data_IF_945219072059
#
_entry.id   IF_945219072059
#
_cell.length_a   1.000
_cell.length_b   1.000
_cell.length_c   1.000
_cell.angle_alpha   90.00
_cell.angle_beta   90.00
_cell.angle_gamma   90.00
#
_symmetry.space_group_name_H-M   'P 1'
#
loop_
_entity.id
_entity.type
_entity.pdbx_description
1 polymer ?
#
# COMPACT_ATOMS: atom_id res chain seq x y z
N UNK A 1 -1.56 -3.24 -4.28
CA UNK A 1 -0.79 -3.11 -3.28
C UNK A 1 -0.90 -2.35 -2.23
N UNK A 2 -1.61 -0.97 -1.61
CA UNK A 2 -2.19 -0.93 -0.70
C UNK A 2 -3.24 -1.03 -0.01
N UNK A 3 -3.85 -2.10 -0.68
CA UNK A 3 -4.70 -2.86 0.31
C UNK A 3 -4.23 -4.19 1.17
N UNK A 4 -2.96 -4.78 0.32
CA UNK A 4 -2.26 -5.76 0.77
C UNK A 4 -1.38 -5.36 2.36
N UNK A 5 -0.81 -4.33 1.76
CA UNK A 5 -0.14 -3.25 3.01
C UNK A 5 -1.17 -3.09 3.84
N UNK A 6 -2.23 -2.46 4.55
CA UNK A 6 -3.67 -2.41 4.72
C UNK A 6 -3.83 -3.60 5.65
N UNK A 7 -4.01 -5.08 4.96
CA UNK A 7 -4.15 -6.19 5.42
C UNK A 7 -2.66 -6.55 6.40
N UNK A 8 -1.73 -6.02 6.43
CA UNK A 8 -0.39 -6.12 7.24
C UNK A 8 0.64 -6.94 6.29
N UNK A 9 0.61 -7.22 5.25
CA UNK A 9 1.55 -8.05 4.52
C UNK A 9 2.76 -7.50 4.56
N UNK A 10 4.04 -7.97 4.66
CA UNK A 10 5.29 -6.91 4.42
C UNK A 10 5.56 -7.24 2.86
N UNK A 11 6.65 -5.99 2.66
CA UNK A 11 7.12 -5.89 1.34
C UNK A 11 7.50 -7.73 0.62
N UNK A 12 7.96 -8.51 1.31
CA UNK A 12 8.14 -10.02 1.05
C UNK A 12 7.17 -11.02 0.69
N UNK A 13 6.06 -10.73 1.53
CA UNK A 13 4.56 -11.67 1.85
C UNK A 13 4.30 -11.51 0.29
N UNK A 14 4.09 -9.84 0.22
CA UNK A 14 3.30 -9.42 -1.24
C UNK A 14 4.56 -9.71 -2.69
N UNK A 15 5.33 -9.88 -2.59
CA UNK A 15 6.33 -10.38 -3.39
C UNK A 15 5.79 -12.25 -3.96
N UNK A 16 5.64 -12.74 -2.33
CA UNK A 16 5.61 -13.94 -3.17
C UNK A 16 3.56 -14.01 -3.44
N UNK A 17 2.93 -13.27 -2.87
CA UNK A 17 1.86 -13.09 -3.25
C UNK A 17 1.36 -12.76 -4.94
N UNK A 18 2.51 -11.97 -5.40
CA UNK A 18 1.89 -11.04 -6.24
C UNK A 18 3.16 -11.94 -7.39
N UNK A 19 3.77 -12.68 -7.16
CA UNK A 19 5.62 -13.67 -7.95
C UNK A 19 5.66 -12.48 -8.94
N UNK A 20 5.94 -11.22 -7.77
CA UNK A 20 6.98 -10.31 -8.30
C UNK A 20 8.69 -9.62 -7.55
N UNK A 21 9.31 -9.50 -8.29
CA UNK A 21 10.62 -9.12 -8.19
C UNK A 21 10.58 -8.39 -6.66
N UNK A 22 11.00 -8.28 -5.45
CA UNK A 22 11.10 -7.65 -4.64
C UNK A 22 11.63 -6.06 -4.62
N UNK A 23 12.49 -5.60 -5.87
CA UNK A 23 12.81 -4.02 -6.75
C UNK A 23 11.58 -3.75 -7.15
N UNK A 24 10.59 -4.76 -7.77
CA UNK A 24 9.20 -3.94 -8.37
C UNK A 24 8.52 -3.56 -7.84
N UNK A 25 8.28 -4.82 -6.59
CA UNK A 25 7.44 -4.33 -5.05
C UNK A 25 7.52 -2.79 -4.67
N UNK A 26 8.76 -2.45 -4.44
CA UNK A 26 9.66 -1.45 -3.59
C UNK A 26 8.71 -0.12 -4.76
N UNK A 27 9.24 -0.71 -6.33
CA UNK A 27 8.86 0.66 -7.38
C UNK A 27 7.29 0.63 -7.66
N UNK A 28 6.33 0.00 -7.23
CA UNK A 28 4.91 -0.43 -7.03
C UNK A 28 4.72 0.54 -5.92
N UNK A 29 4.97 0.48 -4.72
CA UNK A 29 4.53 0.70 -3.37
C UNK A 29 4.79 2.21 -3.42
N UNK A 30 6.10 2.74 -3.69
CA UNK A 30 6.47 4.35 -4.05
C UNK A 30 5.51 5.20 -5.06
N UNK A 31 5.18 4.28 -6.00
CA UNK A 31 4.55 5.14 -7.04
C UNK A 31 2.76 4.69 -6.48
N UNK A 32 2.45 3.96 -5.89
CA UNK A 32 0.90 3.96 -5.08
C UNK A 32 0.71 5.11 -4.33
N UNK A 33 2.14 5.51 -3.39
CA UNK A 33 2.01 6.20 -2.30
C UNK A 33 1.90 7.83 -2.87
N UNK A 34 2.92 7.87 -3.86
CA UNK A 34 2.38 9.58 -4.63
C UNK A 34 1.46 9.51 -5.43
N UNK A 35 0.42 8.53 -5.73
CA UNK A 35 -1.11 8.54 -5.88
C UNK A 35 -1.68 8.87 -5.12
N UNK A 36 -1.85 8.76 -3.91
CA UNK A 36 -2.22 8.75 -2.82
C UNK A 36 -1.86 9.80 -1.94
N UNK A 37 -0.93 10.23 -2.11
CA UNK A 37 -0.08 11.45 -1.14
C UNK A 37 0.07 10.92 0.03
N UNK A 38 0.79 9.54 0.08
CA UNK A 38 0.96 8.95 1.42
C UNK A 38 2.76 9.15 1.36
N UNK A 39 2.42 9.71 2.82
CA UNK A 39 4.35 9.35 3.05
C UNK A 39 5.42 8.78 2.90
N UNK A 40 4.32 7.67 3.96
CA UNK A 40 5.11 6.51 4.60
C UNK A 40 3.91 5.28 4.50
N UNK A 41 4.54 4.20 5.24
CA UNK A 41 3.42 2.91 5.44
C UNK A 41 2.42 3.31 6.12
N UNK A 42 2.25 3.97 7.29
CA UNK A 42 1.47 4.26 8.24
C UNK A 42 0.04 5.00 7.72
N UNK A 43 0.78 6.31 6.82
CA UNK A 43 -0.30 6.93 6.19
C UNK A 43 -0.77 6.31 5.39
N UNK A 44 0.08 5.59 4.50
CA UNK A 44 -1.09 4.58 3.66
C UNK A 44 -2.01 3.42 3.93
N UNK A 45 -1.29 2.91 5.44
CA UNK A 45 -2.49 2.47 5.84
C UNK A 45 -3.90 2.87 6.65
N UNK A 46 -3.49 4.08 7.31
CA UNK A 46 -4.70 4.58 7.67
C UNK A 46 -5.58 5.60 5.87
N UNK A 47 -4.99 6.02 5.15
CA UNK A 47 -5.77 6.62 3.80
C UNK A 47 -6.50 5.44 3.24
N UNK A 48 -5.92 3.50 3.66
CA UNK A 48 -6.88 2.30 3.08
C UNK A 48 -8.07 2.57 3.99
N UNK A 49 -7.75 2.41 5.13
CA UNK A 49 -9.06 2.23 6.35
C UNK A 49 -9.86 3.07 6.07
N UNK A 50 -9.32 4.71 5.89
CA UNK A 50 -10.58 5.48 5.71
C UNK A 50 -11.49 5.00 4.53
N UNK A 51 -10.81 5.07 3.67
CA UNK A 51 -11.42 4.41 2.06
C UNK A 51 -12.48 3.11 2.08
N UNK A 52 -12.38 2.41 3.12
CA UNK A 52 -12.65 1.45 3.15
C UNK A 52 -14.10 1.61 4.10
N UNK A 53 -13.98 2.09 5.05
CA UNK A 53 -14.98 2.91 5.97
C UNK A 53 -15.61 3.66 5.33
N UNK A 54 -15.84 3.70 3.81
CA UNK A 54 -16.60 5.40 3.59
C UNK A 54 -16.82 6.80 3.78
N UNK A 55 -14.95 7.01 5.08
CA UNK A 55 -14.93 8.37 5.09
C UNK A 55 -14.20 8.73 3.63
N UNK A 56 -14.81 9.30 2.79
CA UNK A 56 -14.33 10.44 1.82
C UNK A 56 -13.18 11.40 2.33
N UNK A 57 -11.97 11.24 1.49
CA UNK A 57 -10.76 12.12 1.84
C UNK A 57 -10.97 13.23 1.42
N UNK A 58 -11.25 14.55 2.32
CA UNK A 58 -11.40 15.69 2.09
C UNK A 58 -10.37 16.45 1.33
#
# INVERSE_FOLDING_TARGET
>A
MIDLIADGLSNKEIAETTALSPNSIKSFIRSAYRKIGAENRDHAIEWALERRHGRAVG
#
